data_IF_055187310281
#
_entry.id   IF_055187310281
#
_cell.length_a   1.000
_cell.length_b   1.000
_cell.length_c   1.000
_cell.angle_alpha   90.00
_cell.angle_beta   90.00
_cell.angle_gamma   90.00
#
_symmetry.space_group_name_H-M   'P 1'
#
loop_
_entity.id
_entity.type
_entity.pdbx_description
1 polymer ?
#
# COMPACT_ATOMS: atom_id res chain seq x y z
N UNK A 1 27.23 1.49 -8.53
CA UNK A 1 26.55 0.78 -7.40
C UNK A 1 26.48 -0.31 -7.18
N UNK A 2 27.03 -1.29 -6.10
CA UNK A 2 27.41 -3.03 -5.75
C UNK A 2 26.04 -3.11 -5.17
N UNK A 3 25.50 -4.36 -5.64
CA UNK A 3 24.40 -4.97 -4.85
C UNK A 3 24.53 -5.78 -3.25
N UNK A 4 23.96 -6.53 -2.95
CA UNK A 4 24.35 -6.94 -1.79
C UNK A 4 25.61 -8.21 -1.95
N UNK A 5 25.81 -8.58 -2.91
CA UNK A 5 26.48 -9.65 -3.20
C UNK A 5 27.94 -9.08 -3.79
N UNK A 6 27.85 -7.50 -3.77
CA UNK A 6 28.74 -7.17 -4.36
C UNK A 6 29.38 -7.04 -5.56
N UNK A 7 28.20 -7.49 -6.28
CA UNK A 7 28.41 -7.04 -7.98
C UNK A 7 28.04 -5.97 -8.28
N UNK A 8 28.54 -5.68 -9.54
CA UNK A 8 27.53 -3.89 -10.19
C UNK A 8 26.37 -4.72 -10.37
N UNK A 9 25.18 -3.23 -10.64
CA UNK A 9 24.18 -3.69 -10.78
C UNK A 9 24.45 -2.69 -12.31
N UNK A 10 23.61 -3.57 -13.32
CA UNK A 10 23.66 -3.07 -14.72
C UNK A 10 21.88 -2.38 -14.66
N UNK A 11 21.50 -0.88 -14.48
CA UNK A 11 20.17 -0.70 -15.23
C UNK A 11 20.00 -0.50 -16.21
N UNK A 12 20.71 -0.93 -17.16
CA UNK A 12 19.73 -1.19 -18.56
C UNK A 12 19.69 -2.82 -19.09
N UNK A 13 19.49 -3.45 -18.28
CA UNK A 13 19.71 -5.15 -17.94
C UNK A 13 18.41 -5.34 -18.84
N UNK A 14 17.19 -4.72 -18.33
CA UNK A 14 16.17 -4.77 -19.20
C UNK A 14 15.37 -3.59 -19.55
N UNK A 15 13.83 -4.16 -20.11
CA UNK A 15 13.53 -2.74 -20.45
C UNK A 15 12.38 -1.85 -19.34
N UNK A 16 12.25 -2.43 -18.37
CA UNK A 16 11.67 -2.51 -17.29
C UNK A 16 12.53 -1.37 -16.00
N UNK A 17 13.77 -1.82 -16.41
CA UNK A 17 15.16 -1.19 -15.61
C UNK A 17 15.52 0.46 -16.50
N UNK A 18 15.14 -0.23 -17.46
CA UNK A 18 15.61 1.70 -18.35
C UNK A 18 14.51 2.67 -18.64
N UNK A 19 13.58 1.96 -18.02
CA UNK A 19 12.16 2.93 -17.99
C UNK A 19 12.12 3.69 -16.59
N UNK A 20 12.30 3.04 -15.66
CA UNK A 20 12.30 2.97 -14.51
C UNK A 20 13.71 3.89 -13.94
N UNK A 21 14.76 3.90 -14.20
CA UNK A 21 15.68 4.66 -14.11
C UNK A 21 16.70 5.50 -15.15
N UNK A 22 16.14 6.68 -15.72
CA UNK A 22 16.25 6.84 -16.76
C UNK A 22 17.81 7.16 -16.93
N UNK A 23 18.45 7.41 -16.04
CA UNK A 23 19.96 7.91 -16.26
C UNK A 23 20.66 6.50 -16.14
N UNK A 24 20.14 5.70 -16.20
CA UNK A 24 21.06 4.42 -16.27
C UNK A 24 21.76 3.93 -14.76
N UNK A 25 21.12 4.83 -13.51
CA UNK A 25 22.03 4.56 -12.35
C UNK A 25 20.74 4.32 -11.08
N UNK A 26 21.17 4.43 -10.22
CA UNK A 26 20.22 4.49 -9.08
C UNK A 26 19.89 5.47 -8.80
N UNK A 27 18.29 5.77 -8.64
CA UNK A 27 17.98 7.14 -8.11
C UNK A 27 16.70 6.70 -6.95
N UNK A 28 16.90 7.57 -6.26
CA UNK A 28 15.51 7.36 -4.94
C UNK A 28 14.48 7.94 -5.83
N UNK A 29 13.04 6.60 -5.84
CA UNK A 29 12.22 6.86 -6.63
C UNK A 29 10.69 6.56 -5.99
N UNK A 30 10.02 7.59 -5.56
CA UNK A 30 9.07 7.89 -4.29
C UNK A 30 8.11 6.17 -4.72
N UNK A 31 7.67 5.84 -4.14
CA UNK A 31 6.59 4.59 -3.90
C UNK A 31 7.67 3.41 -4.34
N UNK A 32 8.79 3.65 -5.06
CA UNK A 32 9.62 2.22 -5.14
C UNK A 32 10.68 1.68 -4.30
N UNK A 33 11.54 3.20 -4.34
CA UNK A 33 13.41 2.53 -3.71
C UNK A 33 13.88 4.12 -3.50
N UNK A 34 14.76 3.71 -2.01
CA UNK A 34 15.18 4.92 -1.41
C UNK A 34 16.35 4.34 -0.47
N UNK A 35 17.34 4.68 -0.65
CA UNK A 35 18.64 5.22 0.15
C UNK A 35 18.14 5.94 1.51
N UNK A 36 18.15 4.90 2.91
CA UNK A 36 17.73 5.14 4.16
C UNK A 36 19.21 5.32 4.76
N UNK A 37 19.54 6.55 5.45
CA UNK A 37 20.25 6.59 6.15
C UNK A 37 20.19 5.85 7.83
N UNK A 38 21.53 5.96 8.84
CA UNK A 38 20.82 5.35 9.60
C UNK A 38 20.20 5.83 11.05
N UNK A 39 19.99 7.49 10.88
CA UNK A 39 19.36 8.03 11.70
C UNK A 39 18.43 8.31 11.20
N UNK A 40 17.46 8.27 9.57
CA UNK A 40 16.32 7.80 9.45
C UNK A 40 15.50 6.44 9.88
N UNK A 41 16.63 5.33 10.17
CA UNK A 41 16.29 4.04 10.82
C UNK A 41 15.86 4.53 12.28
N UNK A 42 16.61 5.11 12.62
CA UNK A 42 16.35 5.25 14.28
C UNK A 42 15.21 6.15 14.29
N UNK A 43 14.96 7.00 14.01
CA UNK A 43 13.74 7.72 13.92
C UNK A 43 12.50 6.91 13.62
N UNK A 44 12.81 6.34 12.84
CA UNK A 44 11.56 5.19 12.31
C UNK A 44 11.29 3.94 13.43
N UNK A 45 12.27 4.08 14.61
CA UNK A 45 12.20 2.92 15.56
C UNK A 45 12.57 1.32 15.19
N UNK A 46 13.65 1.60 14.18
CA UNK A 46 13.94 0.46 13.57
C UNK A 46 13.03 0.17 12.49
N UNK A 47 11.91 0.39 12.35
CA UNK A 47 11.20 -0.04 11.28
C UNK A 47 11.93 -0.23 10.13
N UNK A 48 11.78 -1.47 9.68
CA UNK A 48 11.98 -1.74 7.99
C UNK A 48 11.03 -1.85 6.88
N UNK A 49 10.11 -1.53 7.28
CA UNK A 49 8.89 -1.69 6.50
C UNK A 49 8.88 -0.13 5.62
N UNK A 50 8.86 -1.06 4.00
CA UNK A 50 9.75 0.30 2.91
C UNK A 50 8.63 1.57 3.04
N UNK A 51 7.35 1.85 3.15
CA UNK A 51 6.46 2.54 2.68
C UNK A 51 6.88 3.41 4.24
N UNK A 52 7.88 3.39 5.53
CA UNK A 52 7.78 4.66 6.07
C UNK A 52 9.60 5.45 5.34
N UNK A 53 9.71 5.05 3.97
CA UNK A 53 11.15 5.71 3.69
C UNK A 53 10.61 5.78 2.01
N UNK A 54 10.00 5.20 1.56
CA UNK A 54 9.90 5.24 0.11
C UNK A 54 8.47 6.61 -0.16
N UNK A 55 7.42 6.61 0.74
CA UNK A 55 6.31 7.62 -0.01
C UNK A 55 5.57 6.66 -0.50
N UNK A 56 4.66 7.26 -0.93
CA UNK A 56 3.76 6.42 -2.12
C UNK A 56 3.45 7.80 -3.06
N UNK A 57 3.07 7.60 -4.62
CA UNK A 57 2.79 8.49 -5.70
C UNK A 57 1.46 8.21 -5.73
N UNK A 58 0.48 9.77 -5.39
CA UNK A 58 -1.02 9.53 -5.60
C UNK A 58 -1.63 9.29 -7.20
N UNK A 59 -1.73 8.32 -7.50
CA UNK A 59 -2.17 8.03 -8.42
C UNK A 59 -4.02 7.97 -8.34
N UNK A 60 -4.99 9.31 -8.53
CA UNK A 60 -5.95 9.52 -8.58
C UNK A 60 -6.47 9.13 -9.75
N UNK A 61 -7.44 8.10 -9.83
CA UNK A 61 -8.16 7.90 -10.84
C UNK A 61 -9.28 8.34 -11.10
N UNK A 62 -9.29 9.88 -12.01
CA UNK A 62 -10.59 10.34 -12.06
C UNK A 62 -11.95 9.69 -12.46
N UNK A 63 -12.25 9.01 -12.72
CA UNK A 63 -13.17 8.26 -13.42
C UNK A 63 -13.57 7.06 -11.98
N UNK A 64 -13.17 7.48 -11.31
CA UNK A 64 -13.50 6.18 -9.84
C UNK A 64 -14.80 7.12 -8.91
N UNK A 65 -16.09 6.72 -9.80
CA UNK A 65 -16.70 7.33 -8.62
C UNK A 65 -17.20 6.80 -7.08
N UNK A 66 -16.25 7.54 -6.33
CA UNK A 66 -16.31 7.34 -4.80
C UNK A 66 -17.45 7.55 -3.93
N UNK A 67 -18.44 8.54 -4.35
CA UNK A 67 -19.60 8.64 -3.90
C UNK A 67 -20.36 7.50 -4.30
N UNK A 68 -20.54 7.01 -5.04
CA UNK A 68 -21.53 5.86 -5.88
C UNK A 68 -20.67 4.49 -4.99
N UNK A 69 -19.81 4.56 -4.91
CA UNK A 69 -19.02 3.17 -4.19
C UNK A 69 -19.15 3.19 -2.54
N UNK A 70 -19.19 4.48 -2.04
CA UNK A 70 -19.63 4.36 -0.59
C UNK A 70 -21.20 4.61 -0.14
N UNK A 71 -21.86 5.10 -1.24
CA UNK A 71 -23.24 4.76 -0.73
C UNK A 71 -23.69 3.48 -0.91
N UNK A 72 -23.05 2.74 -2.14
CA UNK A 72 -23.00 1.28 -1.50
C UNK A 72 -22.40 0.40 -0.57
N UNK A 73 -21.37 0.70 0.23
CA UNK A 73 -20.60 0.51 1.18
C UNK A 73 -21.74 0.18 2.56
N UNK A 74 -22.48 1.87 2.43
CA UNK A 74 -23.05 2.15 3.46
C UNK A 74 -24.55 1.09 3.43
N UNK A 75 -24.83 1.29 2.14
CA UNK A 75 -26.48 0.15 1.86
C UNK A 75 -25.83 -1.05 2.25
N UNK A 76 -24.60 -1.98 1.74
CA UNK A 76 -24.53 -3.26 2.48
C UNK A 76 -24.36 -3.13 3.77
N UNK A 77 -23.50 -2.24 4.57
CA UNK A 77 -24.06 -2.87 6.02
C UNK A 77 -24.54 -2.00 6.74
N UNK A 78 -26.06 -1.51 6.11
CA UNK A 78 -26.73 -1.38 6.63
C UNK A 78 -27.84 -2.91 6.81
N UNK A 79 -27.58 -3.36 5.47
CA UNK A 79 -28.35 -4.40 5.68
C UNK A 79 -27.96 -5.51 6.77
N UNK A 80 -26.11 -5.66 6.74
CA UNK A 80 -25.43 -6.54 6.98
C UNK A 80 -25.77 -6.44 8.73
N UNK A 81 -25.77 -5.08 9.17
CA UNK A 81 -26.42 -5.03 10.69
C UNK A 81 -27.63 -5.29 10.84
N UNK A 82 -28.59 -4.76 9.94
CA UNK A 82 -30.29 -5.47 10.17
C UNK A 82 -30.87 -6.87 10.06
N UNK A 83 -29.83 -7.71 9.22
CA UNK A 83 -29.77 -9.42 9.42
C UNK A 83 -28.59 -9.64 10.68
N UNK A 84 -28.05 -8.84 11.33
CA UNK A 84 -27.54 -9.34 12.36
C UNK A 84 -27.98 -8.98 13.90
N UNK A 85 -29.00 -8.16 13.68
CA UNK A 85 -30.03 -7.88 14.99
C UNK A 85 -31.20 -8.94 14.38
N UNK A 86 -31.75 -9.38 13.37
CA UNK A 86 -32.76 -10.08 13.50
C UNK A 86 -32.64 -11.90 13.99
N UNK A 87 -31.09 -11.92 13.68
CA UNK A 87 -29.85 -12.60 14.08
C UNK A 87 -29.80 -12.84 16.08
N UNK A 88 -29.73 -12.23 16.34
CA UNK A 88 -29.26 -12.13 17.76
C UNK A 88 -30.65 -11.88 18.35
N UNK A 89 -31.42 -11.57 18.01
CA UNK A 89 -33.19 -11.59 18.41
C UNK A 89 -33.44 -12.54 18.21
N UNK A 90 -33.39 -13.73 17.26
CA UNK A 90 -33.64 -15.43 17.17
C UNK A 90 -32.99 -16.03 18.41
N UNK A 91 -31.60 -15.60 18.22
CA UNK A 91 -30.85 -16.27 19.65
C UNK A 91 -31.78 -16.49 20.82
N UNK A 92 -32.07 -14.49 21.42
CA UNK A 92 -32.18 -14.21 22.36
C UNK A 92 -33.83 -14.66 23.40
N UNK A 93 -34.79 -15.27 21.59
CA UNK A 93 -36.31 -15.57 21.97
C UNK A 93 -36.13 -16.70 21.77
N UNK A 94 -34.87 -17.35 22.07
CA UNK A 94 -35.00 -18.97 22.25
C UNK A 94 -34.94 -19.32 24.11
N UNK A 95 -36.12 -19.11 24.73
CA UNK A 95 -36.07 -19.13 26.00
C UNK A 95 -35.74 -20.90 25.82
N UNK A 96 -35.09 -21.11 26.83
CA UNK A 96 -34.50 -22.70 27.38
C UNK A 96 -35.16 -23.09 28.71
#
# INVERSE_FOLDING_TARGET
MKNYRGDNVDFSANDWLKETFENGCYEDIEGLCKIASLDEVIENDYSLTPGRYVGFSIQIDEDFDYKGRMAEIHGELAKLNSESAELMGAIQGLKL
#
